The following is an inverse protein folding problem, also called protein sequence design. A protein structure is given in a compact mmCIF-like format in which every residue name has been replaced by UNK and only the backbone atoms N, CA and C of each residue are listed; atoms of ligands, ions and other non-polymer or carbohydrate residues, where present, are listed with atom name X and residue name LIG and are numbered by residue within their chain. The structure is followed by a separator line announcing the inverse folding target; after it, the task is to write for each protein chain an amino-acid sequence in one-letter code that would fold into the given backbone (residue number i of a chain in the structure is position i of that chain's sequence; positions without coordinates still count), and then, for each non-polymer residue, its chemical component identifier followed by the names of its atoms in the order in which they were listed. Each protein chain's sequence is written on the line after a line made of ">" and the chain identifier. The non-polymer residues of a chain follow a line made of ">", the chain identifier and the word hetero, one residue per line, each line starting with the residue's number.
data_IF_883630701465
#
_entry.id   IF_883630701465
#
_cell.length_a   1.000
_cell.length_b   1.000
_cell.length_c   1.000
_cell.angle_alpha   90.00
_cell.angle_beta   90.00
_cell.angle_gamma   90.00
#
_symmetry.space_group_name_H-M   'P 1'
#
loop_
_entity.id
_entity.type
_entity.pdbx_description
1 polymer ?
#
# COMPACT_ATOMS: atom_id res chain seq x y z
N UNK A 1 3.71 -19.98 -28.30
CA UNK A 1 3.63 -18.53 -27.88
C UNK A 1 2.60 -18.15 -26.62
N UNK A 2 3.16 -17.72 -25.76
CA UNK A 2 2.04 -17.54 -24.45
C UNK A 2 0.56 -16.53 -24.32
N UNK A 3 -0.70 -17.69 -24.37
CA UNK A 3 -1.67 -16.63 -24.13
C UNK A 3 -1.69 -15.97 -23.67
N UNK A 4 -1.82 -14.39 -24.00
CA UNK A 4 -2.27 -13.26 -23.37
C UNK A 4 -3.58 -12.67 -22.99
N UNK A 5 -4.01 -12.13 -21.79
CA UNK A 5 -5.27 -11.65 -21.42
C UNK A 5 -5.67 -10.47 -20.66
N UNK A 6 -6.28 -9.17 -21.03
CA UNK A 6 -6.30 -8.23 -20.06
C UNK A 6 -7.28 -8.08 -19.76
N UNK A 7 -7.67 -8.19 -18.27
CA UNK A 7 -9.14 -7.86 -17.73
C UNK A 7 -9.02 -6.05 -17.34
N UNK A 8 -10.10 -5.53 -17.62
CA UNK A 8 -10.42 -4.18 -17.40
C UNK A 8 -10.25 -3.87 -15.85
N UNK A 9 -10.89 -4.42 -15.35
CA UNK A 9 -10.91 -4.62 -13.23
C UNK A 9 -10.53 -5.77 -12.83
N UNK A 10 -9.33 -6.05 -11.81
CA UNK A 10 -9.02 -7.05 -11.52
C UNK A 10 -9.22 -6.65 -9.81
N UNK A 11 -9.53 -7.14 -8.76
CA UNK A 11 -9.16 -7.04 -7.35
C UNK A 11 -8.53 -8.08 -7.30
N UNK A 12 -7.34 -7.75 -6.46
CA UNK A 12 -6.14 -8.79 -6.04
C UNK A 12 -6.11 -8.62 -4.40
N UNK A 13 -5.83 -9.73 -3.86
CA UNK A 13 -5.54 -9.88 -2.22
C UNK A 13 -4.23 -10.28 -1.99
N UNK A 14 -3.18 -10.24 -2.98
CA UNK A 14 -1.88 -10.64 -3.21
C UNK A 14 -0.81 -10.22 -1.62
N UNK A 15 -1.19 -8.84 -0.97
CA UNK A 15 -1.09 -8.10 -0.35
C UNK A 15 -1.85 -7.75 1.02
N UNK A 16 -2.93 -8.63 1.22
CA UNK A 16 -3.67 -8.99 2.21
C UNK A 16 -4.66 -7.93 2.49
N UNK A 17 -5.19 -7.20 1.32
CA UNK A 17 -6.14 -6.16 1.54
C UNK A 17 -6.51 -6.15 0.21
N UNK A 18 -7.53 -5.69 -0.49
CA UNK A 18 -7.93 -5.57 -1.65
C UNK A 18 -7.38 -4.58 -2.58
N UNK A 19 -6.64 -4.84 -3.64
CA UNK A 19 -6.22 -3.65 -4.51
C UNK A 19 -6.71 -4.19 -5.96
N UNK A 20 -7.57 -2.59 -6.64
CA UNK A 20 -7.86 -2.49 -7.44
C UNK A 20 -7.05 -2.33 -8.90
N UNK A 21 -6.61 -3.72 -9.57
CA UNK A 21 -6.12 -3.41 -10.57
C UNK A 21 -6.69 -2.98 -12.20
N UNK A 22 -6.07 -1.66 -12.63
CA UNK A 22 -7.12 -1.42 -13.76
C UNK A 22 -6.30 -2.27 -15.46
N UNK A 23 -6.92 -2.46 -15.86
CA UNK A 23 -6.12 -3.04 -17.04
C UNK A 23 -5.22 -3.84 -16.54
N UNK A 24 -5.67 -5.41 -15.62
CA UNK A 24 -4.70 -6.39 -15.39
C UNK A 24 -4.21 -7.02 -16.12
N UNK A 25 -3.07 -7.14 -16.58
CA UNK A 25 -2.26 -8.11 -17.80
C UNK A 25 -2.16 -9.66 -16.97
N UNK A 26 -2.63 -10.94 -17.81
CA UNK A 26 -2.54 -12.56 -17.24
C UNK A 26 -1.68 -12.85 -18.54
N UNK A 27 -0.97 -13.68 -18.00
CA UNK A 27 -0.72 -15.03 -18.83
C UNK A 27 -0.98 -16.12 -18.29
N UNK A 28 -0.89 -16.90 -19.26
CA UNK A 28 -1.34 -18.61 -19.18
C UNK A 28 -0.01 -19.25 -18.65
N UNK A 29 0.40 -19.87 -17.25
CA UNK A 29 1.25 -20.74 -16.76
C UNK A 29 0.72 -22.78 -16.30
N UNK A 30 0.93 -22.96 -16.70
CA UNK A 30 0.62 -24.96 -16.98
C UNK A 30 -1.31 -25.13 -16.60
N UNK A 31 -1.40 -24.34 -17.68
CA UNK A 31 -3.31 -24.06 -17.65
C UNK A 31 -4.15 -23.22 -16.70
N UNK A 32 -2.88 -22.17 -15.94
CA UNK A 32 -3.97 -21.71 -15.17
C UNK A 32 -4.01 -19.88 -15.64
N UNK A 33 -4.26 -19.02 -15.56
CA UNK A 33 -4.44 -18.08 -15.55
C UNK A 33 -3.44 -17.38 -14.58
N UNK A 34 -2.61 -16.62 -14.46
CA UNK A 34 -1.30 -15.50 -13.16
C UNK A 34 -1.92 -14.39 -13.99
N UNK A 35 -1.48 -13.37 -13.04
CA UNK A 35 -0.92 -11.89 -13.13
C UNK A 35 0.15 -11.79 -13.32
N UNK A 36 0.91 -10.98 -14.83
CA UNK A 36 2.01 -11.23 -15.58
C UNK A 36 2.68 -9.56 -15.38
N UNK A 37 2.98 -9.66 -13.68
CA UNK A 37 2.82 -8.07 -13.56
C UNK A 37 4.57 -8.66 -13.00
N UNK A 38 5.38 -7.41 -12.80
CA UNK A 38 6.91 -7.12 -12.27
C UNK A 38 5.90 -7.14 -10.68
N UNK A 39 6.05 -7.56 -9.67
CA UNK A 39 5.57 -7.67 -8.02
C UNK A 39 6.50 -7.01 -7.45
N UNK A 40 8.01 -6.17 -7.66
CA UNK A 40 8.42 -5.33 -7.29
C UNK A 40 8.13 -4.36 -7.39
N UNK A 41 7.85 -3.91 -8.59
CA UNK A 41 7.14 -2.71 -9.60
C UNK A 41 5.70 -2.37 -8.71
N UNK A 42 4.86 -3.50 -8.22
CA UNK A 42 3.59 -3.43 -8.03
C UNK A 42 4.01 -3.11 -6.37
N UNK A 43 4.65 -3.66 -5.60
CA UNK A 43 4.92 -3.60 -4.89
C UNK A 43 5.09 -1.80 -4.12
N UNK A 44 5.85 -1.44 -4.85
CA UNK A 44 6.03 0.29 -4.62
C UNK A 44 5.10 0.83 -5.45
N UNK A 45 4.25 1.11 -6.29
CA UNK A 45 3.35 1.10 -6.87
C UNK A 45 2.26 1.33 -5.83
N UNK A 46 1.48 0.15 -5.08
CA UNK A 46 0.97 0.24 -3.96
C UNK A 46 0.90 0.95 -2.69
N UNK A 47 2.37 0.76 -2.38
CA UNK A 47 3.07 1.74 -1.32
C UNK A 47 3.01 3.05 -1.27
N UNK A 48 3.28 3.56 -2.80
CA UNK A 48 3.20 4.82 -3.35
C UNK A 48 1.66 5.45 -3.74
N UNK A 49 0.63 4.74 -3.82
CA UNK A 49 -0.72 4.93 -3.45
C UNK A 49 -1.39 4.77 -2.25
N UNK A 50 -0.89 3.94 -1.28
CA UNK A 50 -1.08 4.44 -0.13
C UNK A 50 -0.79 5.69 0.66
N UNK A 51 0.11 6.37 0.14
CA UNK A 51 0.68 7.74 0.91
C UNK A 51 -0.48 8.66 0.61
N UNK A 52 -0.98 8.87 -0.60
CA UNK A 52 -2.01 9.83 -1.19
C UNK A 52 -3.62 9.15 -1.25
N UNK A 53 -4.02 8.13 -0.62
CA UNK A 53 -5.14 7.34 -0.09
C UNK A 53 -6.07 8.25 0.62
N UNK A 54 -7.50 8.98 0.00
CA UNK A 54 -7.85 10.04 0.78
C UNK A 54 -8.97 9.33 1.64
N UNK A 55 -8.11 8.21 1.85
CA UNK A 55 -8.93 7.71 2.90
C UNK A 55 -8.04 7.13 4.14
N UNK A 56 -7.95 6.45 5.55
CA UNK A 56 -7.46 6.02 6.52
C UNK A 56 -6.54 4.87 6.37
N UNK A 57 -5.54 4.79 6.60
CA UNK A 57 -4.96 2.94 6.96
C UNK A 57 -5.42 2.41 7.35
N UNK A 58 -5.47 1.39 6.78
CA UNK A 58 -6.34 0.17 7.59
C UNK A 58 -4.97 -0.68 8.00
N UNK A 59 -5.49 -1.53 9.30
CA UNK A 59 -4.41 -2.73 10.11
C UNK A 59 -3.85 -3.44 9.01
N UNK A 60 -4.27 -3.93 8.15
CA UNK A 60 -3.25 -5.00 6.88
C UNK A 60 -3.18 -3.91 6.10
N UNK A 61 -3.27 -2.64 5.87
CA UNK A 61 -1.99 -1.73 4.88
C UNK A 61 -1.19 -1.13 5.68
N UNK A 62 -1.34 -1.49 7.14
CA UNK A 62 -0.02 -0.90 7.85
C UNK A 62 1.15 -2.20 8.24
N UNK A 63 0.30 -3.37 8.41
CA UNK A 63 0.70 -4.43 8.36
C UNK A 63 1.99 -4.92 6.93
N UNK A 64 1.11 -4.77 5.74
CA UNK A 64 1.64 -5.04 4.46
C UNK A 64 3.07 -3.61 4.80
N UNK A 65 2.65 -2.07 4.76
CA UNK A 65 3.96 -1.23 4.83
C UNK A 65 4.73 -1.69 5.52
N UNK A 66 4.87 -2.42 6.97
CA UNK A 66 5.57 -2.44 7.92
C UNK A 66 6.34 -3.80 6.91
N UNK A 67 5.83 -4.47 6.71
CA UNK A 67 6.43 -6.01 6.09
C UNK A 67 7.75 -5.42 5.12
N UNK A 68 7.42 -4.50 3.87
CA UNK A 68 7.69 -4.06 2.82
C UNK A 68 8.67 -3.42 2.99
N UNK A 69 9.25 -2.37 4.41
CA UNK A 69 10.52 -2.05 4.65
C UNK A 69 11.06 -3.02 6.05
N UNK A 70 10.33 -4.29 5.79
CA UNK A 70 11.28 -5.55 6.90
C UNK A 70 11.12 -5.13 8.30
N UNK A 71 10.47 -4.26 8.72
CA UNK A 71 10.22 -3.95 9.97
C UNK A 71 9.66 -4.59 11.29
N UNK A 72 10.31 -4.91 12.42
CA UNK A 72 9.77 -5.87 13.23
C UNK A 72 8.80 -4.96 13.88
N UNK A 73 7.16 -5.60 14.36
CA UNK A 73 6.65 -4.51 15.48
C UNK A 73 7.61 -3.83 16.20
N UNK A 74 8.52 -4.26 16.42
CA UNK A 74 8.73 -3.16 17.55
C UNK A 74 9.63 -2.17 17.09
N UNK A 75 10.65 -2.52 16.03
CA UNK A 75 11.23 -1.68 15.13
C UNK A 75 10.16 -0.42 14.75
N UNK A 76 9.30 -1.12 14.15
CA UNK A 76 7.95 0.10 13.49
C UNK A 76 7.22 0.86 15.07
N UNK A 77 7.39 0.48 15.56
CA UNK A 77 6.51 1.06 17.09
C UNK A 77 7.62 2.05 17.69
N UNK A 78 9.19 1.68 17.21
CA UNK A 78 10.04 2.94 18.07
C UNK A 78 10.07 3.76 16.74
N UNK A 79 9.92 3.79 16.35
CA UNK A 79 9.53 4.50 14.59
C UNK A 79 8.57 5.92 14.55
N UNK A 80 7.51 5.14 14.72
CA UNK A 80 6.03 6.03 14.33
C UNK A 80 5.36 5.62 15.60
N UNK A 81 5.42 4.85 16.68
CA UNK A 81 4.32 5.40 18.10
C UNK A 81 4.92 5.58 18.80
N UNK A 82 4.72 6.14 19.82
CA UNK A 82 4.81 6.59 21.17
C UNK A 82 5.81 5.76 21.75
N UNK A 83 6.48 4.44 21.29
CA UNK A 83 7.92 3.25 22.10
C UNK A 83 6.97 2.15 22.08
N UNK A 84 5.52 2.27 21.90
CA UNK A 84 5.09 0.67 22.61
C UNK A 84 4.48 -0.24 21.36
N UNK A 85 5.02 -1.43 21.46
CA UNK A 85 4.74 -2.18 20.96
C UNK A 85 3.41 -3.01 20.45
N UNK A 86 2.45 -2.91 21.83
CA UNK A 86 0.89 -3.13 21.76
C UNK A 86 0.58 -2.01 20.53
N UNK A 87 0.69 -1.04 20.75
CA UNK A 87 0.02 -0.21 19.68
C UNK A 87 0.06 -0.44 18.19
N UNK A 88 0.83 -1.05 18.03
CA UNK A 88 0.73 -1.58 16.20
C UNK A 88 -0.08 -2.92 15.98
N UNK A 89 0.17 -4.10 17.04
CA UNK A 89 -0.43 -4.72 17.10
C UNK A 89 -1.80 -4.46 16.94
N UNK A 90 -2.21 -3.26 17.69
CA UNK A 90 -3.53 -2.69 18.15
C UNK A 90 -3.89 -2.54 16.94
N UNK A 91 -3.11 -1.81 15.87
CA UNK A 91 -3.26 -0.90 14.46
C UNK A 91 -3.73 -2.00 13.55
N UNK A 92 -2.59 -3.76 13.66
CA UNK A 92 -2.82 -4.60 12.25
C UNK A 92 -4.30 -5.30 12.74
N UNK A 93 -4.76 -5.52 14.31
CA UNK A 93 -6.14 -6.35 14.65
C UNK A 93 -6.89 -5.52 14.12
N UNK A 94 -6.64 -4.37 13.88
CA UNK A 94 -8.16 -3.78 12.71
C UNK A 94 -8.81 -4.15 11.22
N UNK A 95 -7.48 -5.23 10.42
CA UNK A 95 -8.06 -6.08 9.02
C UNK A 95 -8.42 -4.34 8.23
N UNK A 96 -9.20 -4.87 7.69
CA UNK A 96 -10.02 -4.19 6.74
C UNK A 96 -10.24 -2.55 7.34
N UNK A 97 -10.14 -2.37 8.43
CA UNK A 97 -11.00 -1.33 8.98
C UNK A 97 -9.85 -0.51 9.64
N UNK A 98 -10.41 0.62 9.07
CA UNK A 98 -9.36 1.91 9.46
C UNK A 98 -8.33 1.93 10.59
N UNK A 99 -7.49 2.39 11.06
CA UNK A 99 -6.52 2.16 12.08
C UNK A 99 -6.91 3.38 13.24
N UNK A 100 -6.99 3.12 14.49
CA UNK A 100 -7.52 4.17 15.74
C UNK A 100 -5.86 5.15 15.55
N UNK A 101 -4.93 5.12 15.09
CA UNK A 101 -3.83 5.98 14.83
C UNK A 101 -4.14 8.07 14.76
N UNK A 102 -3.29 8.25 15.73
CA UNK A 102 -3.12 9.91 15.34
C UNK A 102 -2.96 10.16 13.87
N UNK A 103 -3.74 11.25 13.72
CA UNK A 103 -3.33 11.51 12.26
C UNK A 103 -1.96 11.88 11.85
N UNK A 104 -1.33 12.46 12.70
CA UNK A 104 -0.14 13.01 12.95
C UNK A 104 1.11 11.40 12.54
N UNK A 105 0.35 10.72 13.41
CA UNK A 105 1.34 9.46 13.27
C UNK A 105 1.07 8.63 11.90
N UNK A 106 0.39 9.03 11.14
CA UNK A 106 -0.28 8.12 10.03
C UNK A 106 0.55 9.23 8.81
N UNK A 107 0.41 10.31 9.08
CA UNK A 107 1.54 11.60 8.27
C UNK A 107 2.62 10.97 8.24
N UNK A 108 3.30 10.53 9.35
CA UNK A 108 4.88 9.89 9.31
C UNK A 108 5.08 9.12 8.64
N UNK A 109 4.37 7.89 8.94
CA UNK A 109 4.33 6.73 7.88
C UNK A 109 3.77 7.16 6.63
N UNK A 110 2.99 7.82 6.25
CA UNK A 110 2.76 8.18 4.42
C UNK A 110 4.06 8.84 3.83
N UNK A 111 4.73 9.86 4.97
CA UNK A 111 5.96 10.72 4.53
C UNK A 111 7.32 9.60 4.56
N UNK A 112 7.28 8.89 5.60
CA UNK A 112 7.96 7.99 5.57
C UNK A 112 8.47 6.71 4.47
N UNK A 113 7.24 6.22 3.72
CA UNK A 113 7.29 5.85 2.19
C UNK A 113 7.30 6.49 1.16
N UNK A 114 7.34 7.92 1.57
CA UNK A 114 7.98 8.60 0.17
C UNK A 114 9.17 9.08 0.32
N UNK A 115 9.41 9.22 1.43
CA UNK A 115 11.21 9.74 1.85
C UNK A 115 12.05 8.00 1.19
N UNK A 116 11.62 7.18 1.55
CA UNK A 116 12.36 5.49 0.54
C UNK A 116 12.47 5.44 -0.67
N UNK A 117 10.79 5.72 -1.17
CA UNK A 117 10.66 5.65 -2.31
C UNK A 117 11.04 6.53 -3.22
N UNK A 118 10.47 7.91 -3.26
CA UNK A 118 10.85 9.01 -4.08
C UNK A 118 10.80 10.32 -2.86
N UNK A 119 12.14 10.48 -2.70
CA UNK A 119 12.44 11.20 -1.35
C UNK A 119 12.11 12.91 -2.24
N UNK A 120 12.46 13.72 -3.63
CA UNK A 120 12.22 14.26 -4.40
C UNK A 120 10.88 14.75 -4.26
N UNK A 121 10.06 14.13 -4.42
CA UNK A 121 8.45 14.20 -3.85
C UNK A 121 7.96 14.56 -2.56
N UNK A 122 8.79 14.66 -1.24
CA UNK A 122 8.14 14.32 -0.35
C UNK A 122 7.70 15.73 0.46
N UNK A 123 8.55 17.37 -0.10
CA UNK A 123 7.81 18.83 -0.13
C UNK A 123 6.36 18.84 -0.55
N UNK A 124 6.46 17.80 -1.73
CA UNK A 124 4.75 18.04 -2.13
C UNK A 124 3.80 16.96 -1.18
N UNK A 125 4.03 15.85 -1.32
CA UNK A 125 3.45 15.04 -0.28
C UNK A 125 3.18 15.79 1.14
N UNK A 126 4.14 16.24 1.63
CA UNK A 126 4.13 17.30 3.29
C UNK A 126 2.72 18.24 2.88
N UNK A 127 2.90 18.78 2.00
CA UNK A 127 1.40 20.05 1.62
C UNK A 127 0.44 19.32 1.46
N UNK A 128 0.49 18.42 0.84
CA UNK A 128 -1.14 17.71 0.42
C UNK A 128 -1.72 17.28 1.94
N UNK A 129 -0.95 16.52 2.71
CA UNK A 129 -1.09 16.17 3.84
C UNK A 129 -1.34 17.02 4.72
N UNK A 130 -1.32 18.19 4.81
CA UNK A 130 -1.77 19.19 5.53
C UNK A 130 -3.44 19.43 5.25
N UNK A 131 -4.15 19.57 4.24
CA UNK A 131 -4.83 20.21 4.09
C UNK A 131 -6.28 19.50 4.32
N UNK A 132 -6.30 18.35 4.84
CA UNK A 132 -7.45 17.98 5.47
C UNK A 132 -7.40 16.04 6.22
N UNK A 133 -7.99 16.10 6.91
CA UNK A 133 -8.14 14.30 6.96
C UNK A 133 -8.45 13.66 6.53
N UNK A 134 -8.07 12.58 5.92
CA UNK A 134 -8.94 11.71 4.89
C UNK A 134 -10.18 11.01 5.84
N UNK A 135 -11.45 10.64 4.57
CA UNK A 135 -12.56 9.74 4.93
C UNK A 135 -12.35 8.89 5.55
N UNK A 136 -13.44 7.66 5.94
CA UNK A 136 -12.95 6.64 6.82
C UNK A 136 -12.91 5.51 5.65
N UNK A 137 -13.01 5.48 4.39
CA UNK A 137 -13.02 4.35 3.46
C UNK A 137 -12.51 4.50 1.80
N UNK A 138 -11.92 4.27 1.32
CA UNK A 138 -11.97 4.41 0.00
C UNK A 138 -10.50 3.06 0.04
N UNK A 139 -10.93 2.21 -1.61
CA UNK A 139 -9.86 1.03 -2.19
C UNK A 139 -9.12 1.96 -2.90
N UNK A 140 -7.59 1.13 -2.92
CA UNK A 140 -6.42 1.41 -3.30
C UNK A 140 -6.35 0.85 -4.87
N UNK A 141 -6.15 2.01 -5.93
CA UNK A 141 -6.42 1.92 -7.56
C UNK A 141 -5.07 2.08 -8.05
N UNK A 142 -4.79 0.41 -8.89
CA UNK A 142 -3.42 0.67 -9.24
C UNK A 142 -3.47 0.39 -11.10
N UNK A 143 -3.03 1.21 -11.67
CA UNK A 143 -2.75 1.24 -13.16
C UNK A 143 -1.62 0.21 -13.35
N UNK A 144 -1.79 -0.73 -14.44
CA UNK A 144 -1.53 -2.15 -14.99
C UNK A 144 -0.16 -1.10 -15.61
N UNK A 145 -0.47 -0.02 -16.51
CA UNK A 145 0.88 0.78 -16.71
C UNK A 145 1.95 0.94 -16.36
N UNK A 146 1.83 0.70 -14.99
CA UNK A 146 3.43 1.53 -14.22
C UNK A 146 4.04 0.34 -13.76
N UNK A 147 3.12 -0.99 -14.45
CA UNK A 147 3.97 -1.93 -13.45
C UNK A 147 4.01 -2.92 -14.38
N UNK A 148 4.31 -3.27 -15.86
CA UNK A 148 4.20 -4.14 -16.95
C UNK A 148 5.77 -5.41 -15.99
N UNK A 149 5.53 -6.60 -16.13
CA UNK A 149 6.45 -7.33 -16.72
C UNK A 149 7.40 -6.93 -18.19
N UNK A 150 9.04 -6.90 -17.96
CA UNK A 150 9.67 -7.01 -19.21
C UNK A 150 9.39 -7.46 -19.96
#
# INVERSE_FOLDING_TARGET
>A
MAEKKIKKSHIDYGFGFPVVLLDAPFRKVQGKWVLDLNFEKYEKAVLMALTHKPARLSGNEVKFIRHSFEMTQKAFAKRFGDGTHPAVIGWEKQGDKPTNMSWSTEKDIRLFIVDNLNPSRLRKAYAELEQSVPKRSEKVQIQSSDIHAA
#
